data_IF_034421782940
#
_entry.id   IF_034421782940
#
_cell.length_a   1.000
_cell.length_b   1.000
_cell.length_c   1.000
_cell.angle_alpha   90.00
_cell.angle_beta   90.00
_cell.angle_gamma   90.00
#
_symmetry.space_group_name_H-M   'P 1'
#
loop_
_entity.id
_entity.type
_entity.pdbx_description
1 polymer ?
#
# COMPACT_ATOMS: atom_id res chain seq x y z
N UNK A 1 -21.72 -25.94 -31.02
CA UNK A 1 -20.36 -26.85 -30.71
C UNK A 1 -21.04 -27.30 -29.19
N UNK A 2 -21.40 -28.54 -28.96
CA UNK A 2 -21.99 -29.05 -27.62
C UNK A 2 -20.80 -29.66 -26.91
N UNK A 3 -20.37 -29.14 -25.79
CA UNK A 3 -19.38 -29.56 -25.10
C UNK A 3 -19.97 -30.61 -24.29
N UNK A 4 -19.27 -31.99 -23.95
CA UNK A 4 -19.90 -33.18 -23.51
C UNK A 4 -19.13 -33.20 -21.76
N UNK A 5 -19.39 -33.41 -20.56
CA UNK A 5 -19.21 -33.53 -19.61
C UNK A 5 -17.73 -33.97 -19.59
N UNK A 6 -17.85 -35.38 -20.29
CA UNK A 6 -15.92 -35.98 -20.51
C UNK A 6 -15.65 -35.62 -21.22
N UNK A 7 -15.49 -34.43 -21.95
CA UNK A 7 -14.04 -33.77 -22.64
C UNK A 7 -13.96 -32.75 -21.87
N UNK A 8 -14.73 -31.74 -20.52
CA UNK A 8 -14.53 -30.75 -19.38
C UNK A 8 -13.57 -31.68 -18.31
N UNK A 9 -13.90 -32.79 -18.63
CA UNK A 9 -12.99 -33.94 -17.09
C UNK A 9 -11.68 -34.14 -17.88
N UNK A 10 -11.80 -34.70 -18.88
CA UNK A 10 -10.72 -34.65 -19.61
C UNK A 10 -9.63 -33.75 -20.02
N UNK A 11 -9.99 -32.43 -20.19
CA UNK A 11 -9.27 -30.96 -20.32
C UNK A 11 -8.65 -31.04 -19.00
N UNK A 12 -9.60 -30.80 -17.80
CA UNK A 12 -9.37 -30.85 -16.63
C UNK A 12 -8.16 -31.54 -15.94
N UNK A 13 -8.47 -32.61 -16.16
CA UNK A 13 -7.39 -34.06 -16.12
C UNK A 13 -5.99 -33.93 -16.60
N UNK A 14 -5.95 -33.28 -17.96
CA UNK A 14 -4.58 -33.08 -18.83
C UNK A 14 -4.05 -31.62 -17.81
N UNK A 15 -5.12 -30.31 -17.69
CA UNK A 15 -4.22 -29.58 -16.65
C UNK A 15 -3.53 -29.68 -15.54
N UNK A 16 -4.47 -30.78 -14.50
CA UNK A 16 -3.43 -31.21 -13.38
C UNK A 16 -2.22 -32.03 -13.25
N UNK A 17 -2.22 -32.84 -14.54
CA UNK A 17 -0.93 -33.62 -14.71
C UNK A 17 0.17 -33.04 -15.22
N UNK A 18 -0.11 -31.81 -16.00
CA UNK A 18 0.77 -31.02 -16.20
C UNK A 18 1.49 -30.25 -15.22
N UNK A 19 0.92 -29.92 -14.37
CA UNK A 19 1.16 -28.97 -12.85
C UNK A 19 2.33 -29.94 -12.08
N UNK A 20 1.31 -31.20 -12.03
CA UNK A 20 2.68 -32.47 -11.20
C UNK A 20 3.99 -32.55 -12.06
N UNK A 21 3.98 -32.71 -13.08
CA UNK A 21 5.31 -33.21 -13.63
C UNK A 21 6.12 -31.25 -13.36
N UNK A 22 5.60 -30.44 -13.43
CA UNK A 22 6.16 -29.09 -12.76
C UNK A 22 6.35 -29.36 -11.76
N UNK A 23 5.89 -29.68 -10.92
CA UNK A 23 6.10 -29.90 -9.23
C UNK A 23 7.59 -31.41 -8.86
N UNK A 24 7.80 -31.65 -9.59
CA UNK A 24 8.26 -32.58 -8.92
C UNK A 24 10.46 -32.20 -9.54
N UNK A 25 10.41 -31.10 -9.96
CA UNK A 25 11.81 -30.52 -10.63
C UNK A 25 12.19 -29.37 -9.82
N UNK A 26 11.69 -28.52 -9.24
CA UNK A 26 11.78 -27.52 -8.07
C UNK A 26 11.86 -26.86 -6.87
N UNK A 27 11.45 -27.76 -6.43
CA UNK A 27 10.84 -27.30 -4.68
C UNK A 27 11.90 -27.98 -4.02
N UNK A 28 13.37 -28.18 -4.04
CA UNK A 28 13.95 -28.63 -3.72
C UNK A 28 15.24 -27.22 -3.44
N UNK A 29 15.13 -26.20 -3.32
CA UNK A 29 15.64 -24.63 -3.24
C UNK A 29 15.39 -25.00 -1.04
N UNK A 30 15.94 -25.22 -0.80
CA UNK A 30 15.63 -25.20 0.82
C UNK A 30 15.76 -23.42 1.07
N UNK A 31 14.56 -23.10 1.41
CA UNK A 31 14.92 -21.32 2.03
C UNK A 31 15.13 -21.35 3.10
N UNK A 32 16.95 -20.81 3.00
CA UNK A 32 17.49 -20.49 3.80
C UNK A 32 16.90 -19.34 4.74
N UNK A 33 16.12 -19.17 5.86
CA UNK A 33 15.68 -18.31 6.60
C UNK A 33 17.19 -17.31 7.22
N UNK A 34 17.32 -16.20 6.43
CA UNK A 34 18.10 -15.50 6.84
C UNK A 34 17.80 -15.20 8.33
N UNK A 35 18.46 -15.56 9.26
CA UNK A 35 17.93 -14.70 10.58
C UNK A 35 18.47 -13.64 10.44
N UNK A 36 17.08 -12.35 10.24
CA UNK A 36 17.44 -11.14 10.22
C UNK A 36 18.42 -10.77 11.53
N UNK A 37 19.49 -10.15 11.35
CA UNK A 37 20.56 -9.25 12.16
C UNK A 37 18.99 -8.56 12.85
N UNK A 38 19.07 -8.90 14.02
CA UNK A 38 18.40 -7.92 15.33
C UNK A 38 19.68 -6.41 14.80
N UNK A 39 18.99 -5.16 14.44
CA UNK A 39 19.51 -4.16 14.36
C UNK A 39 19.83 -3.59 15.62
N UNK A 40 20.75 -3.29 16.19
CA UNK A 40 21.00 -2.22 17.19
C UNK A 40 20.27 -1.61 17.66
N UNK A 41 19.13 -1.56 18.93
CA UNK A 41 18.11 -1.36 18.45
C UNK A 41 18.52 -0.04 19.11
N UNK A 42 17.81 1.28 18.52
CA UNK A 42 17.91 2.68 18.96
C UNK A 42 17.04 3.05 20.04
N UNK A 43 17.89 2.77 21.32
CA UNK A 43 16.82 2.86 22.78
C UNK A 43 16.67 4.18 22.89
N UNK A 44 15.61 4.93 22.14
CA UNK A 44 15.33 6.02 22.08
C UNK A 44 13.65 5.81 22.48
N UNK A 45 12.59 5.08 22.44
CA UNK A 45 11.53 4.66 22.82
C UNK A 45 11.69 3.88 24.19
N UNK A 46 10.80 4.22 25.23
CA UNK A 46 10.91 4.15 26.61
C UNK A 46 9.34 3.08 26.60
N UNK A 47 9.45 1.54 26.21
CA UNK A 47 8.38 0.49 26.46
C UNK A 47 7.35 1.40 27.83
N UNK A 48 6.04 1.55 27.79
CA UNK A 48 5.27 0.94 28.31
C UNK A 48 4.19 -0.26 28.60
N UNK A 49 3.51 0.14 29.70
CA UNK A 49 2.64 -0.83 30.25
C UNK A 49 1.34 -1.12 29.47
N UNK A 50 0.38 -2.63 29.38
CA UNK A 50 -0.77 -2.82 28.78
C UNK A 50 -1.55 -1.50 29.60
N UNK A 51 -2.37 -1.21 29.55
CA UNK A 51 -3.52 -0.54 29.70
C UNK A 51 -4.64 -0.36 29.39
N UNK A 52 -5.96 -0.36 30.31
CA UNK A 52 -7.15 -0.45 29.77
C UNK A 52 -8.38 1.02 29.84
N UNK A 53 -7.23 2.52 29.78
CA UNK A 53 -7.99 3.57 29.76
C UNK A 53 -8.11 3.61 28.34
N UNK A 54 -9.63 4.34 27.98
CA UNK A 54 -9.84 4.78 26.43
C UNK A 54 -9.35 5.86 26.18
N UNK A 55 -7.77 5.87 26.07
CA UNK A 55 -6.84 6.94 25.78
C UNK A 55 -5.60 6.52 24.87
N UNK A 56 -5.41 6.85 23.77
CA UNK A 56 -3.82 6.67 23.64
C UNK A 56 -2.65 7.22 24.18
N UNK A 57 -1.81 6.22 25.00
CA UNK A 57 -1.03 6.66 25.31
C UNK A 57 0.59 6.09 24.60
N UNK A 58 1.36 6.91 25.26
CA UNK A 58 2.50 7.34 24.12
C UNK A 58 3.53 7.03 25.55
N UNK A 59 4.77 6.52 24.79
CA UNK A 59 5.89 7.06 25.40
C UNK A 59 6.42 8.37 25.96
N UNK A 60 7.19 8.78 26.50
CA UNK A 60 7.74 9.81 26.78
C UNK A 60 8.08 11.04 25.99
N UNK A 61 8.05 12.06 25.65
CA UNK A 61 8.56 12.93 24.56
C UNK A 61 7.58 12.61 22.98
N UNK A 62 7.18 11.47 23.46
CA UNK A 62 5.81 11.28 22.25
C UNK A 62 4.19 11.96 21.97
N UNK A 63 4.01 12.83 21.17
CA UNK A 63 3.27 13.48 20.59
C UNK A 63 2.34 13.03 19.53
N UNK A 64 0.83 12.65 19.68
CA UNK A 64 -0.17 12.53 18.49
C UNK A 64 -1.02 13.84 18.45
N UNK A 65 -1.52 13.64 16.94
CA UNK A 65 -2.39 14.77 16.82
C UNK A 65 -3.21 14.28 15.76
N UNK A 66 -4.74 14.51 15.96
CA UNK A 66 -6.44 14.13 14.89
C UNK A 66 -5.65 14.47 14.01
N UNK A 67 -5.63 13.89 12.77
CA UNK A 67 -5.51 14.50 11.02
C UNK A 67 -7.21 14.48 10.72
N UNK A 68 -7.78 13.43 10.88
CA UNK A 68 -8.78 13.35 10.37
C UNK A 68 -10.24 12.29 11.45
N UNK A 69 -11.06 12.58 11.30
CA UNK A 69 -12.07 11.91 12.07
C UNK A 69 -13.50 11.43 11.13
N UNK A 70 -14.08 10.34 11.90
CA UNK A 70 -15.43 10.15 10.86
C UNK A 70 -16.44 11.35 10.96
N UNK A 71 -16.70 12.00 9.60
CA UNK A 71 -17.97 12.80 9.91
C UNK A 71 -17.39 14.72 9.23
N UNK A 72 -15.96 14.33 9.20
CA UNK A 72 -15.07 15.79 8.65
C UNK A 72 -14.93 15.72 7.78
N UNK A 73 -15.05 17.17 6.78
CA UNK A 73 -15.49 17.36 6.15
C UNK A 73 -13.96 17.50 4.89
N UNK A 74 -13.79 16.81 3.83
CA UNK A 74 -12.65 16.40 3.10
C UNK A 74 -12.40 17.17 1.70
N UNK A 75 -13.64 17.98 1.18
CA UNK A 75 -13.60 18.89 0.14
C UNK A 75 -14.85 19.98 -0.01
N UNK A 76 -14.40 20.92 -0.63
CA UNK A 76 -15.61 22.15 -1.17
C UNK A 76 -16.99 21.71 -1.55
N UNK A 77 -16.96 20.46 -1.60
CA UNK A 77 -18.22 19.40 -2.32
C UNK A 77 -19.28 19.33 -1.24
N UNK A 78 -18.55 18.83 0.00
CA UNK A 78 -19.21 19.49 1.14
C UNK A 78 -19.19 17.39 1.53
N UNK A 79 -18.51 16.48 0.44
CA UNK A 79 -18.10 15.24 0.96
C UNK A 79 -17.58 14.82 2.12
N UNK A 80 -17.59 13.95 2.88
CA UNK A 80 -17.31 13.90 4.45
C UNK A 80 -16.01 12.38 4.89
N UNK A 81 -15.13 12.68 5.51
CA UNK A 81 -14.57 11.01 5.85
C UNK A 81 -15.55 10.08 6.56
N UNK A 82 -14.74 8.92 6.17
CA UNK A 82 -15.72 7.79 5.76
C UNK A 82 -15.60 7.09 7.58
N UNK A 83 -16.59 5.87 7.68
CA UNK A 83 -16.51 5.79 9.12
C UNK A 83 -15.69 4.14 9.12
N UNK A 84 -15.15 4.22 10.50
CA UNK A 84 -14.38 3.07 10.84
C UNK A 84 -13.13 2.96 9.76
N UNK A 85 -12.38 3.71 9.91
CA UNK A 85 -11.26 3.52 8.89
C UNK A 85 -10.22 2.72 9.13
N UNK A 86 -10.00 1.49 8.20
CA UNK A 86 -8.72 0.73 8.29
C UNK A 86 -7.61 0.76 8.09
N UNK A 87 -7.11 0.58 6.79
CA UNK A 87 -5.89 0.58 5.98
C UNK A 87 -5.77 2.42 5.56
N UNK A 88 -4.44 2.76 5.96
CA UNK A 88 -4.27 4.12 5.64
C UNK A 88 -3.30 3.69 5.10
N UNK A 89 -2.76 4.45 3.97
CA UNK A 89 -1.58 4.98 2.92
C UNK A 89 -1.24 6.37 2.30
N UNK A 90 0.54 6.01 2.88
CA UNK A 90 1.12 7.68 2.72
C UNK A 90 2.06 7.31 1.34
N UNK A 91 1.25 8.55 0.15
CA UNK A 91 2.39 8.01 -1.25
C UNK A 91 2.74 9.70 -0.74
N UNK A 92 4.07 9.87 -1.04
CA UNK A 92 4.92 11.22 -1.03
C UNK A 92 4.46 11.33 -2.40
N UNK A 93 3.74 12.62 -2.73
CA UNK A 93 3.83 13.90 -3.61
C UNK A 93 5.49 14.00 -3.98
N UNK A 94 6.17 13.32 -4.82
CA UNK A 94 7.84 14.00 -5.74
C UNK A 94 7.73 15.55 -5.63
N UNK A 95 8.11 16.12 -5.09
CA UNK A 95 8.82 17.70 -5.58
C UNK A 95 9.63 17.24 -7.10
N UNK A 96 8.42 17.78 -8.11
CA UNK A 96 9.21 17.78 -9.55
C UNK A 96 10.06 19.26 -9.23
N UNK A 97 11.08 19.02 -9.18
CA UNK A 97 12.37 20.24 -8.91
C UNK A 97 11.65 20.74 -10.72
N UNK A 98 11.37 21.66 -10.84
CA UNK A 98 11.41 23.07 -12.24
C UNK A 98 13.26 23.24 -12.70
N UNK A 99 14.22 22.49 -13.28
CA UNK A 99 15.45 22.76 -13.73
C UNK A 99 15.21 22.93 -14.71
N UNK A 100 14.57 22.00 -15.72
CA UNK A 100 14.51 21.93 -17.32
C UNK A 100 13.79 22.70 -17.97
N UNK A 101 13.18 23.94 -17.58
CA UNK A 101 12.62 24.99 -18.52
C UNK A 101 13.91 25.73 -19.09
N UNK A 102 15.02 25.26 -19.49
CA UNK A 102 15.23 26.56 -20.47
C UNK A 102 14.63 26.98 -21.93
N UNK A 103 13.68 27.10 -21.60
CA UNK A 103 12.40 27.66 -22.40
C UNK A 103 11.66 29.26 -21.97
N UNK A 104 11.71 30.25 -22.75
CA UNK A 104 11.38 31.75 -22.39
C UNK A 104 10.00 31.80 -21.94
N UNK A 105 10.14 32.48 -20.01
CA UNK A 105 9.08 32.10 -19.87
C UNK A 105 7.32 33.13 -20.62
N UNK A 106 6.78 32.02 -20.65
CA UNK A 106 5.40 32.89 -21.89
C UNK A 106 4.54 33.02 -20.86
N UNK A 107 3.73 33.71 -20.81
CA UNK A 107 2.72 33.87 -19.33
C UNK A 107 1.43 33.18 -18.99
N UNK A 108 0.97 32.77 -18.85
CA UNK A 108 0.10 31.19 -18.41
C UNK A 108 -1.13 32.13 -19.22
N UNK A 109 -1.41 33.53 -18.88
CA UNK A 109 -2.41 34.18 -19.24
C UNK A 109 -2.62 34.34 -21.00
N UNK A 110 -2.21 33.53 -21.87
CA UNK A 110 -2.11 33.58 -23.34
C UNK A 110 -2.23 32.02 -23.59
N UNK A 111 -2.51 30.98 -22.98
CA UNK A 111 -2.69 29.50 -23.19
C UNK A 111 -4.54 29.39 -23.04
N UNK A 112 -5.05 30.60 -22.97
CA UNK A 112 -6.44 30.20 -22.83
C UNK A 112 -7.32 31.51 -23.36
N UNK A 113 -6.44 32.25 -24.16
CA UNK A 113 -7.30 32.73 -25.27
C UNK A 113 -6.74 32.31 -26.94
N UNK A 114 -7.02 31.06 -27.58
CA UNK A 114 -6.89 30.71 -28.61
C UNK A 114 -7.70 29.37 -28.79
N UNK A 115 -9.07 29.61 -29.32
CA UNK A 115 -9.96 28.95 -30.03
C UNK A 115 -10.39 28.01 -29.76
#
# INVERSE_FOLDING_TARGET
MNLSRSQFLRYLGKGASALAIAKSGILSASAKSKSFIRSKSNERFQPISPSEQDSLILSPGYRYNTIALYGDRINPQGDTFGFNSDFNCFSPLGVRRIRDFSGTITRLSEFWNTT
#
